data_IF_875298333528
#
_entry.id   IF_875298333528
#
_cell.length_a   1.000
_cell.length_b   1.000
_cell.length_c   1.000
_cell.angle_alpha   90.00
_cell.angle_beta   90.00
_cell.angle_gamma   90.00
#
_symmetry.space_group_name_H-M   'P 1'
#
loop_
_entity.id
_entity.type
_entity.pdbx_description
1 polymer ?
#
# COMPACT_ATOMS: atom_id res chain seq x y z
N UNK A 1 20.67 1.15 31.16
CA UNK A 1 20.87 1.22 29.78
C UNK A 1 20.56 0.04 28.85
N UNK A 2 19.54 0.12 28.22
CA UNK A 2 19.50 -0.44 27.08
C UNK A 2 19.87 -0.59 25.80
N UNK A 3 20.64 -1.02 25.41
CA UNK A 3 21.45 -1.73 24.04
C UNK A 3 20.44 -1.84 23.31
N UNK A 4 19.54 -1.03 22.57
CA UNK A 4 18.50 -1.29 21.30
C UNK A 4 19.49 -2.20 20.23
N UNK A 5 19.79 -3.28 20.26
CA UNK A 5 20.82 -3.62 19.11
C UNK A 5 19.77 -3.31 17.65
N UNK A 6 20.43 -2.26 17.08
CA UNK A 6 20.06 -1.79 15.56
C UNK A 6 20.23 -3.34 15.21
N UNK A 7 19.37 -4.15 14.88
CA UNK A 7 19.14 -5.23 13.52
C UNK A 7 18.57 -4.12 12.89
N UNK A 8 19.23 -3.37 11.71
CA UNK A 8 18.77 -3.58 10.37
C UNK A 8 17.63 -4.68 9.99
N UNK A 9 16.51 -4.42 10.20
CA UNK A 9 15.93 -5.04 9.41
C UNK A 9 16.00 -4.69 7.96
N UNK A 10 16.40 -5.66 7.38
CA UNK A 10 16.65 -5.56 5.91
C UNK A 10 15.57 -5.86 5.28
N UNK A 11 14.56 -4.97 4.73
CA UNK A 11 13.09 -5.48 3.98
C UNK A 11 13.40 -5.62 2.55
N UNK A 12 14.82 -5.55 2.10
CA UNK A 12 15.14 -5.83 1.30
C UNK A 12 15.05 -8.02 1.13
N UNK A 13 14.78 -8.79 2.34
CA UNK A 13 15.25 -9.75 2.57
C UNK A 13 13.80 -10.42 3.47
N UNK A 14 12.79 -10.02 2.83
CA UNK A 14 11.67 -10.69 3.02
C UNK A 14 11.27 -11.96 2.21
N UNK A 15 12.15 -12.82 1.61
CA UNK A 15 12.59 -13.92 1.39
C UNK A 15 11.76 -15.01 2.00
N UNK A 16 10.85 -14.81 2.37
CA UNK A 16 9.74 -15.76 2.42
C UNK A 16 9.85 -17.21 2.27
N UNK A 17 10.41 -18.21 3.10
CA UNK A 17 10.78 -19.97 2.69
C UNK A 17 9.41 -20.10 1.32
N UNK A 18 8.97 -19.72 0.68
CA UNK A 18 7.68 -20.07 -0.61
C UNK A 18 7.75 -18.75 -1.05
N UNK A 19 8.21 -17.89 -1.74
CA UNK A 19 8.00 -17.29 -2.88
C UNK A 19 6.83 -16.02 -2.75
N UNK A 20 6.51 -15.76 -1.68
CA UNK A 20 5.58 -14.85 -1.26
C UNK A 20 5.90 -13.20 -0.80
N UNK A 21 5.87 -12.34 -1.57
CA UNK A 21 6.01 -11.33 -0.47
C UNK A 21 4.60 -10.75 -0.15
N UNK A 22 4.47 -10.10 1.30
CA UNK A 22 3.54 -9.95 1.93
C UNK A 22 3.50 -8.04 0.80
N UNK A 23 4.49 -7.78 1.08
CA UNK A 23 4.62 -6.45 0.33
C UNK A 23 4.70 -6.12 -1.53
N UNK A 24 3.92 -5.60 -2.12
CA UNK A 24 4.13 -5.37 -3.69
C UNK A 24 5.12 -4.08 -3.76
N UNK A 25 5.75 -3.56 -4.64
CA UNK A 25 6.74 -2.52 -4.71
C UNK A 25 6.15 -2.08 -6.17
N UNK A 26 6.19 -1.24 -6.07
CA UNK A 26 6.53 -0.69 -7.43
C UNK A 26 7.85 0.67 -7.46
N UNK A 27 8.85 0.63 -8.49
CA UNK A 27 9.88 2.21 -8.83
C UNK A 27 9.65 2.82 -9.75
N UNK A 28 9.68 3.67 -10.12
CA UNK A 28 9.90 5.19 -11.07
C UNK A 28 10.59 6.00 -10.86
N UNK A 29 10.96 6.26 -12.03
CA UNK A 29 11.90 7.49 -12.11
C UNK A 29 11.16 8.51 -11.74
N UNK A 30 9.56 8.82 -11.84
CA UNK A 30 9.03 10.38 -11.74
C UNK A 30 9.38 10.47 -10.41
N UNK A 31 9.63 11.69 -9.99
CA UNK A 31 9.52 12.64 -8.77
C UNK A 31 8.82 11.90 -7.90
N UNK A 32 9.25 12.16 -6.76
CA UNK A 32 7.96 12.14 -5.64
C UNK A 32 6.85 13.23 -5.35
N UNK A 33 7.81 14.10 -5.37
CA UNK A 33 6.55 15.47 -5.52
C UNK A 33 5.59 15.20 -6.64
N UNK A 34 5.59 14.82 -8.09
CA UNK A 34 5.10 14.36 -8.73
C UNK A 34 4.01 13.63 -8.99
N UNK A 35 4.60 12.59 -8.27
CA UNK A 35 3.41 11.14 -7.95
C UNK A 35 2.31 12.07 -6.77
N UNK A 36 3.29 11.99 -5.86
CA UNK A 36 2.06 12.76 -4.79
C UNK A 36 1.00 14.03 -5.42
N UNK A 37 1.62 14.39 -6.13
CA UNK A 37 0.76 15.55 -7.02
C UNK A 37 -0.74 14.64 -8.01
N UNK A 38 -0.19 13.69 -8.70
CA UNK A 38 -0.85 13.26 -9.95
C UNK A 38 -2.07 12.29 -8.88
N UNK A 39 -1.86 11.65 -7.84
CA UNK A 39 -2.01 10.21 -7.13
C UNK A 39 -3.58 10.09 -7.22
N UNK A 40 -3.81 11.16 -7.08
CA UNK A 40 -5.67 11.79 -6.92
C UNK A 40 -6.23 10.90 -8.26
N UNK A 41 -5.51 11.67 -9.24
CA UNK A 41 -6.17 11.73 -10.10
C UNK A 41 -6.00 10.39 -10.86
N UNK A 42 -5.07 10.09 -10.73
CA UNK A 42 -4.46 8.13 -11.06
C UNK A 42 -5.43 7.33 -9.98
N UNK A 43 -5.62 7.58 -9.35
CA UNK A 43 -6.45 6.85 -8.66
C UNK A 43 -7.81 6.91 -9.18
N UNK A 44 -8.42 7.85 -9.39
CA UNK A 44 -10.05 8.06 -9.87
C UNK A 44 -9.84 7.10 -11.22
N UNK A 45 -8.71 7.47 -12.27
CA UNK A 45 -9.00 6.80 -13.46
C UNK A 45 -8.64 4.99 -13.43
N UNK A 46 -8.63 4.53 -12.60
CA UNK A 46 -8.80 3.36 -11.94
C UNK A 46 -9.87 2.94 -10.91
N UNK A 47 -10.97 3.73 -10.88
CA UNK A 47 -11.84 3.22 -10.08
C UNK A 47 -11.54 3.65 -8.70
N UNK A 48 -10.86 4.42 -8.00
CA UNK A 48 -10.44 4.69 -6.83
C UNK A 48 -10.88 5.77 -6.09
N UNK A 49 -11.19 6.19 -4.93
CA UNK A 49 -11.46 7.54 -4.23
C UNK A 49 -10.00 7.53 -3.32
N UNK A 50 -9.60 8.64 -2.98
CA UNK A 50 -8.35 8.93 -2.10
C UNK A 50 -9.63 9.13 -0.64
N UNK A 51 -9.53 8.67 0.23
CA UNK A 51 -10.18 8.82 1.27
C UNK A 51 -9.54 9.79 2.60
N UNK A 52 -8.23 9.49 2.82
CA UNK A 52 -7.41 10.38 3.50
C UNK A 52 -6.05 9.69 3.29
N UNK A 53 -4.90 11.05 3.77
CA UNK A 53 -3.40 10.54 3.58
C UNK A 53 -2.91 11.15 4.81
N UNK A 54 -1.88 10.84 5.16
CA UNK A 54 -0.82 10.14 6.28
C UNK A 54 0.65 10.84 5.66
N UNK A 55 1.12 11.93 5.86
CA UNK A 55 2.58 12.26 5.75
C UNK A 55 3.37 12.60 7.06
N UNK A 56 3.77 10.75 7.08
CA UNK A 56 4.38 10.58 8.60
C UNK A 56 5.41 11.45 8.83
N UNK A 57 6.49 12.11 7.85
CA UNK A 57 7.70 13.10 8.30
C UNK A 57 6.91 14.28 8.86
N UNK A 58 5.95 14.51 8.67
CA UNK A 58 5.18 16.03 8.92
C UNK A 58 4.50 15.85 10.76
N UNK A 59 3.83 14.31 10.51
CA UNK A 59 3.04 13.87 11.99
C UNK A 59 3.67 13.77 13.04
N UNK A 60 5.42 13.19 13.06
CA UNK A 60 6.15 12.48 13.90
C UNK A 60 7.15 13.77 14.16
N UNK A 61 7.56 14.73 13.43
CA UNK A 61 7.89 15.62 13.66
C UNK A 61 6.91 16.84 14.69
N UNK A 62 5.98 16.78 14.61
CA UNK A 62 5.00 17.49 15.72
C UNK A 62 4.81 16.81 16.96
N UNK A 63 4.72 15.25 17.07
CA UNK A 63 5.05 14.57 17.84
C UNK A 63 6.21 14.74 18.94
N UNK A 64 7.11 15.23 17.97
CA UNK A 64 8.76 15.15 19.26
C UNK A 64 9.66 14.17 18.22
N UNK A 65 9.46 13.18 17.39
CA UNK A 65 9.93 11.78 17.22
C UNK A 65 10.20 12.12 15.66
N UNK A 66 10.80 13.07 15.28
CA UNK A 66 11.38 13.46 13.69
C UNK A 66 11.79 11.93 13.05
N UNK A 67 11.46 11.82 11.74
CA UNK A 67 12.23 11.28 10.79
C UNK A 67 12.86 12.20 9.21
N UNK A 68 13.99 11.46 8.91
CA UNK A 68 14.59 12.38 7.91
C UNK A 68 14.15 11.97 6.21
N UNK A 69 12.77 11.04 6.40
CA UNK A 69 12.51 10.31 5.13
C UNK A 69 10.61 11.02 4.94
N UNK A 70 10.72 11.69 3.53
CA UNK A 70 8.81 11.63 3.40
C UNK A 70 8.45 10.58 2.90
N UNK A 71 7.78 10.13 3.71
CA UNK A 71 6.85 8.95 3.63
C UNK A 71 5.50 9.41 3.65
N UNK A 72 4.53 9.37 2.76
CA UNK A 72 3.00 9.42 2.77
C UNK A 72 2.55 8.32 2.49
N UNK A 73 1.88 7.48 3.69
CA UNK A 73 0.85 7.03 3.01
C UNK A 73 -0.66 7.47 2.76
N UNK A 74 -1.35 6.90 1.57
CA UNK A 74 -2.76 7.16 1.00
C UNK A 74 -3.63 6.05 1.29
N UNK A 75 -4.96 6.78 2.20
CA UNK A 75 -5.71 5.34 1.83
C UNK A 75 -6.99 5.40 0.46
N UNK A 76 -6.91 4.54 0.03
CA UNK A 76 -7.79 4.73 -0.99
C UNK A 76 -8.80 3.39 -1.47
N UNK A 77 -10.00 3.57 -1.74
CA UNK A 77 -11.11 2.64 -1.52
C UNK A 77 -11.84 2.60 -2.97
N UNK A 78 -12.12 1.01 -3.94
CA UNK A 78 -13.06 1.66 -4.74
C UNK A 78 -14.53 1.18 -3.83
N UNK A 79 -15.65 1.98 -3.99
CA UNK A 79 -16.53 1.75 -3.42
C UNK A 79 -17.40 0.64 -3.55
N UNK A 80 -17.60 0.13 -4.33
CA UNK A 80 -18.13 -0.69 -5.60
C UNK A 80 -17.72 -2.07 -4.78
N UNK A 81 -16.58 -2.23 -5.42
CA UNK A 81 -16.02 -3.86 -4.76
C UNK A 81 -15.88 -3.70 -3.22
N UNK A 82 -16.05 -2.81 -2.44
CA UNK A 82 -15.83 -2.56 -1.14
C UNK A 82 -17.16 -2.95 -0.76
N UNK A 83 -18.46 -2.30 -1.11
CA UNK A 83 -19.25 -3.11 -0.84
C UNK A 83 -19.72 -4.62 -1.07
N UNK A 84 -19.68 -5.03 -2.11
CA UNK A 84 -19.70 -6.59 -2.16
C UNK A 84 -18.60 -7.50 -1.34
N UNK A 85 -17.76 -6.78 -1.13
CA UNK A 85 -16.39 -8.01 0.31
C UNK A 85 -17.16 -7.34 1.48
N UNK A 86 -17.66 -6.26 1.67
CA UNK A 86 -17.57 -6.33 2.67
C UNK A 86 -19.24 -6.54 3.28
N UNK A 87 -19.90 -6.99 2.44
CA UNK A 87 -21.21 -8.18 2.49
C UNK A 87 -21.15 -9.10 2.80
N UNK A 88 -20.25 -9.73 2.19
CA UNK A 88 -19.92 -10.97 1.99
C UNK A 88 -18.83 -11.71 3.57
N UNK A 89 -18.04 -10.97 4.21
CA UNK A 89 -17.14 -10.88 4.94
C UNK A 89 -17.06 -9.66 5.75
N UNK A 90 -17.51 -9.38 7.13
CA UNK A 90 -17.23 -8.21 7.86
C UNK A 90 -16.06 -8.08 8.36
N UNK A 91 -15.36 -9.37 8.43
CA UNK A 91 -14.18 -9.42 9.26
C UNK A 91 -13.16 -8.97 8.14
N UNK A 92 -12.91 -8.96 6.67
CA UNK A 92 -12.07 -8.44 5.86
C UNK A 92 -11.89 -6.65 6.20
N UNK A 93 -12.92 -5.82 6.82
CA UNK A 93 -12.47 -4.82 6.67
C UNK A 93 -11.49 -4.33 7.53
N UNK A 94 -10.69 -5.07 8.77
CA UNK A 94 -9.21 -5.11 9.03
C UNK A 94 -7.86 -4.76 7.80
N UNK A 95 -8.52 -5.25 6.22
CA UNK A 95 -7.55 -5.15 5.58
C UNK A 95 -7.99 -3.47 4.49
N UNK A 96 -9.03 -2.86 4.74
CA UNK A 96 -9.59 -1.52 4.43
C UNK A 96 -9.33 -0.82 4.98
N UNK A 97 -9.08 0.27 4.32
CA UNK A 97 -8.99 0.86 2.98
C UNK A 97 -7.90 0.32 2.42
N UNK A 98 -7.15 0.14 1.40
CA UNK A 98 -6.22 -0.26 0.53
C UNK A 98 -5.36 1.02 0.94
N UNK A 99 -4.20 0.97 1.27
CA UNK A 99 -3.36 1.71 1.24
C UNK A 99 -1.92 1.43 0.41
N UNK A 100 -1.80 2.93 0.05
CA UNK A 100 -0.29 3.60 -0.79
C UNK A 100 0.25 3.96 0.16
N UNK A 101 1.67 3.44 0.39
CA UNK A 101 3.04 3.76 0.62
C UNK A 101 3.68 4.69 -0.28
N UNK A 102 4.13 6.09 0.08
CA UNK A 102 4.91 6.42 -1.31
C UNK A 102 6.00 7.48 -0.73
N UNK A 103 7.39 7.08 -1.35
CA UNK A 103 8.36 7.69 -0.57
C UNK A 103 9.98 7.27 -1.71
N UNK A 104 10.56 7.76 -1.03
CA UNK A 104 11.96 7.96 -2.42
C UNK A 104 12.77 7.22 -1.62
N UNK A 105 13.28 6.40 -2.74
CA UNK A 105 14.97 5.27 -1.95
C UNK A 105 15.77 4.87 -3.02
N UNK A 106 16.73 5.15 -2.93
CA UNK A 106 17.94 4.91 -4.17
C UNK A 106 17.87 5.84 -5.12
N UNK A 107 17.34 7.56 -4.77
CA UNK A 107 17.43 8.33 -6.15
C UNK A 107 15.47 7.93 -6.51
N UNK A 108 14.74 7.06 -6.42
CA UNK A 108 13.59 6.96 -7.34
C UNK A 108 12.34 6.59 -6.21
N UNK A 109 11.86 7.34 -6.79
CA UNK A 109 10.13 6.91 -5.98
C UNK A 109 9.62 5.74 -6.19
N UNK A 110 8.99 4.98 -4.86
CA UNK A 110 8.79 3.73 -4.21
C UNK A 110 7.37 3.95 -4.26
N UNK A 111 6.28 3.13 -4.75
CA UNK A 111 5.47 2.78 -4.12
C UNK A 111 4.81 1.69 -4.09
N UNK A 112 4.40 1.36 -2.40
CA UNK A 112 4.23 -0.27 -1.61
C UNK A 112 2.91 -0.37 -1.44
N UNK A 113 2.32 -1.48 -1.69
CA UNK A 113 1.41 -1.92 -0.85
C UNK A 113 1.02 -3.14 0.20
N UNK A 114 0.01 -3.81 0.25
CA UNK A 114 0.27 -4.61 1.07
C UNK A 114 0.05 -5.65 -0.07
N UNK A 115 0.58 -6.94 -0.16
CA UNK A 115 -0.16 -8.26 -1.33
C UNK A 115 -1.58 -8.85 -1.23
N UNK A 116 -2.22 -8.12 -1.22
CA UNK A 116 -3.68 -8.85 -1.61
C UNK A 116 -3.83 -10.30 -1.87
N UNK A 117 -3.39 -10.27 -2.97
CA UNK A 117 -3.44 -11.73 -3.49
C UNK A 117 -3.24 -12.94 -2.52
N UNK A 118 -1.78 -12.69 -1.71
CA UNK A 118 -1.18 -13.50 -0.79
C UNK A 118 -1.95 -13.21 0.18
N UNK A 119 -2.66 -12.91 0.75
CA UNK A 119 -3.27 -12.30 1.77
C UNK A 119 -4.78 -13.20 1.58
N UNK A 120 -5.83 -12.98 0.56
CA UNK A 120 -6.60 -13.65 0.39
C UNK A 120 -6.47 -15.20 0.11
N UNK A 121 -5.55 -15.58 -0.69
CA UNK A 121 -4.67 -17.27 -0.49
C UNK A 121 -4.54 -17.18 0.78
N UNK A 122 -4.18 -16.92 1.66
CA UNK A 122 -4.21 -17.50 3.09
C UNK A 122 -5.42 -17.26 3.81
N UNK A 123 -6.57 -16.63 3.44
CA UNK A 123 -7.47 -16.93 4.24
C UNK A 123 -8.73 -17.62 3.61
N UNK A 124 -9.49 -18.30 4.76
CA UNK A 124 -10.64 -19.54 4.53
C UNK A 124 -11.77 -18.76 4.20
N UNK A 125 -12.20 -18.41 2.85
CA UNK A 125 -12.83 -17.83 1.79
C UNK A 125 -13.05 -18.48 0.62
N UNK A 126 -14.39 -18.15 0.31
CA UNK A 126 -15.06 -19.12 -1.33
C UNK A 126 -14.23 -18.29 -2.30
N UNK A 127 -14.16 -18.92 -3.36
CA UNK A 127 -13.48 -18.58 -4.72
C UNK A 127 -13.95 -17.43 -5.15
N UNK A 128 -15.69 -16.96 -4.96
CA UNK A 128 -16.01 -15.69 -5.63
C UNK A 128 -15.51 -14.36 -4.71
N UNK A 129 -15.36 -14.86 -3.26
CA UNK A 129 -14.81 -13.68 -2.51
C UNK A 129 -12.80 -13.59 -2.97
N UNK A 130 -12.55 -14.49 -3.05
CA UNK A 130 -11.10 -14.22 -3.48
C UNK A 130 -11.02 -13.95 -4.94
N UNK A 131 -11.46 -13.86 -5.95
CA UNK A 131 -11.81 -13.65 -6.99
C UNK A 131 -12.16 -11.88 -7.28
N UNK A 132 -13.05 -11.30 -6.49
CA UNK A 132 -13.33 -10.00 -5.72
C UNK A 132 -12.14 -9.31 -5.52
N UNK A 133 -11.65 -9.91 -4.69
CA UNK A 133 -10.25 -9.62 -4.13
C UNK A 133 -9.01 -9.00 -4.61
N UNK A 134 -9.00 -10.22 -5.66
CA UNK A 134 -7.63 -10.43 -6.88
C UNK A 134 -7.98 -9.29 -7.92
N UNK A 135 -9.47 -9.14 -8.07
CA UNK A 135 -9.85 -7.68 -9.43
C UNK A 135 -9.57 -6.60 -8.58
N UNK A 136 -9.72 -6.60 -7.32
CA UNK A 136 -9.62 -4.88 -6.64
C UNK A 136 -7.94 -4.47 -6.52
N UNK A 137 -7.47 -5.91 -6.41
CA UNK A 137 -5.81 -5.76 -6.22
C UNK A 137 -5.04 -5.24 -7.50
N UNK A 138 -5.12 -5.74 -8.82
CA UNK A 138 -5.23 -5.39 -9.92
C UNK A 138 -5.63 -3.94 -10.27
N UNK A 139 -6.45 -3.62 -10.19
CA UNK A 139 -7.08 -1.74 -10.29
C UNK A 139 -5.40 -1.08 -9.79
N UNK A 140 -5.79 -1.68 -8.41
CA UNK A 140 -4.55 -1.06 -7.69
C UNK A 140 -2.99 -0.70 -7.92
N UNK A 141 -2.61 -2.33 -8.60
CA UNK A 141 -1.35 -2.39 -9.69
C UNK A 141 -1.74 -1.84 -10.52
N UNK A 142 -2.43 -1.53 -11.34
CA UNK A 142 -2.50 -0.05 -12.23
C UNK A 142 -2.17 0.97 -12.06
N UNK A 143 -2.49 1.52 -10.82
CA UNK A 143 -2.63 2.75 -10.37
C UNK A 143 -0.98 3.03 -9.84
N UNK A 144 -0.82 2.07 -9.51
CA UNK A 144 1.21 1.94 -9.40
C UNK A 144 2.09 1.87 -10.27
N UNK A 145 1.52 1.25 -11.85
CA UNK A 145 2.27 1.26 -12.60
C UNK A 145 2.34 2.62 -13.28
N UNK A 146 1.25 2.94 -13.02
CA UNK A 146 0.88 4.47 -13.92
C UNK A 146 1.80 5.33 -14.30
N UNK A 147 2.99 5.48 -13.74
CA UNK A 147 4.05 6.15 -13.48
C UNK A 147 4.92 5.87 -15.02
N UNK A 148 4.95 4.36 -15.27
CA UNK A 148 5.87 3.58 -15.43
C UNK A 148 5.68 3.77 -17.82
#
# INVERSE_FOLDING_TARGET
MLFINKSYFDIHNFNTKKGYTMIYTVTTTTPLAQVKEELVAHSKESGFGVLGSYEFQKILQTKGFPIDKDITVYEVCNPSAAQEILQSMSAISVYLPCRLSVYEENGKTVLATINMKTVADSLDIDEELKSHIYSVYEYLENIMNSWN
#
